data_IF_903325756836
#
_entry.id   IF_903325756836
#
_cell.length_a   1.000
_cell.length_b   1.000
_cell.length_c   1.000
_cell.angle_alpha   90.00
_cell.angle_beta   90.00
_cell.angle_gamma   90.00
#
_symmetry.space_group_name_H-M   'P 1'
#
loop_
_entity.id
_entity.type
_entity.pdbx_description
1 polymer ?
#
# COMPACT_ATOMS: atom_id res chain seq x y z
N UNK A 1 0.24 -33.51 7.45
CA UNK A 1 0.15 -32.72 5.96
C UNK A 1 -0.24 -31.52 6.33
N UNK A 2 0.42 -30.32 6.54
CA UNK A 2 0.47 -29.48 6.74
C UNK A 2 -0.69 -28.42 6.00
N UNK A 3 -1.38 -27.65 6.30
CA UNK A 3 -2.35 -26.64 5.60
C UNK A 3 -1.81 -25.61 5.31
N UNK A 4 -2.17 -25.34 3.93
CA UNK A 4 -1.64 -24.47 3.12
C UNK A 4 -2.51 -23.22 3.69
N UNK A 5 -1.51 -22.39 3.95
CA UNK A 5 -2.03 -20.97 4.90
C UNK A 5 -2.58 -20.46 3.57
N UNK A 6 -3.46 -20.10 3.29
CA UNK A 6 -3.94 -19.16 2.02
C UNK A 6 -3.63 -17.87 2.23
N UNK A 7 -2.48 -17.12 2.13
CA UNK A 7 -2.34 -15.65 2.62
C UNK A 7 -3.88 -15.23 2.18
N UNK A 8 -4.43 -14.37 2.86
CA UNK A 8 -5.60 -13.71 2.31
C UNK A 8 -4.86 -12.95 1.00
N UNK A 9 -5.78 -13.06 -0.16
CA UNK A 9 -5.76 -12.41 -1.28
C UNK A 9 -5.72 -10.83 -0.84
N UNK A 10 -5.24 -10.18 -0.96
CA UNK A 10 -4.99 -8.44 -0.59
C UNK A 10 -6.34 -8.15 -1.91
N UNK A 11 -7.22 -8.29 -1.11
CA UNK A 11 -8.82 -8.15 -1.94
C UNK A 11 -8.78 -6.79 -2.52
N UNK A 12 -8.70 -6.73 -4.12
CA UNK A 12 -8.17 -5.97 -4.91
C UNK A 12 -7.26 -4.71 -4.80
N UNK A 13 -6.88 -4.03 -6.05
CA UNK A 13 -6.12 -2.66 -5.62
C UNK A 13 -7.22 -1.83 -5.29
N UNK A 14 -6.29 -1.01 -4.22
CA UNK A 14 -7.63 0.33 -3.91
C UNK A 14 -8.12 0.84 -4.81
N UNK A 15 -7.12 0.97 -5.93
CA UNK A 15 -7.25 1.88 -6.82
C UNK A 15 -8.06 1.08 -7.99
N UNK A 16 -8.54 -0.05 -7.81
CA UNK A 16 -9.49 -0.63 -9.07
C UNK A 16 -10.42 -0.32 -8.49
N UNK A 17 -10.65 -0.27 -7.24
CA UNK A 17 -12.54 0.00 -6.79
C UNK A 17 -13.16 0.24 -7.33
N UNK A 18 -14.43 0.77 -8.19
CA UNK A 18 -15.16 1.02 -8.74
C UNK A 18 -16.57 1.28 -7.94
N UNK A 19 -17.02 2.14 -8.08
CA UNK A 19 -18.69 2.27 -7.67
C UNK A 19 -19.50 2.19 -8.67
N UNK A 20 -20.64 1.22 -8.69
CA UNK A 20 -21.69 0.52 -9.67
C UNK A 20 -22.23 2.23 -9.11
N UNK A 21 -23.61 2.04 -10.47
CA UNK A 21 -24.36 3.47 -10.27
C UNK A 21 -25.34 3.14 -8.80
N UNK A 22 -25.29 2.34 -8.03
CA UNK A 22 -26.02 2.49 -7.07
C UNK A 22 -24.83 1.78 -5.49
N UNK A 23 -23.90 1.94 -5.29
CA UNK A 23 -22.79 1.92 -4.19
C UNK A 23 -21.40 2.91 -4.63
N UNK A 24 -21.13 3.28 -3.57
CA UNK A 24 -20.43 4.03 -3.23
C UNK A 24 -19.29 3.53 -2.45
N UNK A 25 -18.07 3.91 -2.89
CA UNK A 25 -16.52 2.81 -2.86
C UNK A 25 -15.83 3.95 -1.55
N UNK A 26 -15.17 3.59 -0.59
CA UNK A 26 -14.25 4.37 -0.19
C UNK A 26 -13.02 3.13 0.24
N UNK A 27 -11.96 3.08 -0.37
CA UNK A 27 -10.56 2.68 0.21
C UNK A 27 -9.27 3.29 0.69
N UNK A 28 -8.82 2.84 1.28
CA UNK A 28 -7.24 3.59 1.98
C UNK A 28 -6.36 2.03 2.21
N UNK A 29 -4.98 2.72 1.36
CA UNK A 29 -4.02 1.56 1.59
C UNK A 29 -3.01 2.73 1.44
N UNK A 30 -2.06 2.22 2.79
CA UNK A 30 -0.73 2.82 3.15
C UNK A 30 0.03 1.69 2.84
N UNK A 31 1.30 2.01 2.08
CA UNK A 31 2.51 0.63 1.94
C UNK A 31 3.73 1.78 2.31
N UNK A 32 4.67 1.09 2.92
CA UNK A 32 5.77 2.31 3.18
C UNK A 32 7.30 0.63 3.58
N UNK A 33 8.63 1.75 2.73
CA UNK A 33 9.29 0.57 3.59
C UNK A 33 10.76 1.47 3.98
N UNK A 34 11.47 0.89 4.76
CA UNK A 34 12.65 1.37 5.53
C UNK A 34 13.78 0.85 4.98
N UNK A 35 15.19 1.25 4.43
CA UNK A 35 16.34 0.14 4.19
C UNK A 35 17.39 1.01 5.18
N UNK A 36 18.24 0.03 5.51
CA UNK A 36 19.30 0.30 6.36
C UNK A 36 20.77 -0.25 5.49
N UNK A 37 21.88 0.72 5.49
CA UNK A 37 22.62 -0.14 4.30
C UNK A 37 24.28 0.34 5.44
N UNK A 38 24.72 -0.53 5.85
CA UNK A 38 26.35 0.26 6.39
C UNK A 38 27.83 -0.89 5.94
N UNK A 39 28.04 0.19 5.12
CA UNK A 39 28.89 -0.20 4.15
C UNK A 39 30.41 0.27 5.30
N UNK A 40 31.37 -0.38 5.45
CA UNK A 40 32.60 -0.51 5.88
C UNK A 40 32.35 0.82 7.17
N UNK A 41 31.33 0.96 8.16
CA UNK A 41 31.19 2.33 9.11
C UNK A 41 30.56 3.13 8.39
N UNK A 42 30.59 3.41 7.26
CA UNK A 42 29.49 4.21 6.82
C UNK A 42 28.16 3.79 6.58
N UNK A 43 26.68 4.36 7.30
CA UNK A 43 25.26 4.35 7.58
C UNK A 43 24.80 5.26 6.54
N UNK A 44 23.85 4.66 5.68
CA UNK A 44 22.40 5.24 5.10
C UNK A 44 21.50 4.31 5.44
N UNK A 45 20.47 5.28 5.35
CA UNK A 45 19.01 4.97 5.99
C UNK A 45 17.90 5.66 4.31
N UNK A 46 17.63 4.77 4.01
CA UNK A 46 16.73 5.60 2.77
C UNK A 46 15.18 4.73 3.47
N UNK A 47 13.97 5.44 2.80
CA UNK A 47 12.52 5.35 3.08
C UNK A 47 11.88 6.13 2.27
N UNK A 48 10.71 5.30 1.79
CA UNK A 48 9.85 5.80 0.71
C UNK A 48 8.35 4.99 1.74
N UNK A 49 6.86 6.52 1.84
CA UNK A 49 6.28 5.66 1.83
C UNK A 49 5.05 6.22 0.73
N UNK A 50 4.18 5.44 0.68
CA UNK A 50 2.82 5.80 -0.23
C UNK A 50 1.62 5.76 0.21
N UNK A 51 0.43 6.95 -0.21
CA UNK A 51 -0.65 6.77 0.97
C UNK A 51 -1.86 6.63 -0.58
N UNK A 52 -2.73 5.75 -0.50
CA UNK A 52 -3.68 5.81 -1.71
C UNK A 52 -4.82 5.77 -1.45
N UNK A 53 -5.53 6.62 -1.97
CA UNK A 53 -7.31 7.10 -1.17
C UNK A 53 -7.96 6.29 -2.84
N UNK A 54 -9.31 5.88 -2.43
CA UNK A 54 -10.68 5.80 -3.37
C UNK A 54 -11.26 6.30 -2.60
N UNK A 55 -11.89 7.24 -2.93
CA UNK A 55 -13.42 7.61 -3.01
C UNK A 55 -14.03 8.13 -3.91
N UNK A 56 -14.92 6.97 -4.24
CA UNK A 56 -15.88 6.66 -5.44
C UNK A 56 -14.82 6.62 -6.96
N UNK A 57 -14.19 6.29 -7.05
CA UNK A 57 -13.04 6.45 -8.16
C UNK A 57 -12.20 7.59 -8.33
N UNK A 58 -12.47 8.45 -7.11
CA UNK A 58 -11.65 9.47 -7.60
C UNK A 58 -10.21 8.62 -6.71
N UNK A 59 -8.92 8.79 -7.35
CA UNK A 59 -7.87 8.20 -6.88
C UNK A 59 -6.95 9.60 -6.30
N UNK A 60 -6.71 9.71 -5.12
CA UNK A 60 -5.74 10.33 -4.60
C UNK A 60 -4.59 10.04 -4.03
N UNK A 61 -3.33 9.62 -4.34
CA UNK A 61 -1.93 9.60 -3.83
C UNK A 61 -1.17 10.64 -2.91
N UNK A 62 -0.66 10.06 -1.99
CA UNK A 62 0.43 10.88 -0.94
C UNK A 62 1.45 9.95 -0.57
N UNK A 63 2.92 10.48 -1.37
CA UNK A 63 4.06 10.10 -1.10
C UNK A 63 4.52 11.07 0.03
N UNK A 64 5.34 10.08 1.06
CA UNK A 64 5.89 10.38 2.29
C UNK A 64 7.34 10.09 2.50
N UNK A 65 8.15 10.60 3.52
CA UNK A 65 8.87 9.52 4.45
C UNK A 65 8.20 9.29 5.51
N UNK A 66 8.48 8.33 5.78
CA UNK A 66 8.09 6.98 7.20
C UNK A 66 9.29 7.34 8.07
#
# INVERSE_FOLDING_TARGET
MYQFVTKPALAANVEDLKPDGNTHVYGKSVSAYKTWQNDNGHYSEDGRGLEVINNDGQITKHEFKP
#
